data_IF_940146583154
#
_entry.id   IF_940146583154
#
_cell.length_a   1.000
_cell.length_b   1.000
_cell.length_c   1.000
_cell.angle_alpha   90.00
_cell.angle_beta   90.00
_cell.angle_gamma   90.00
#
_symmetry.space_group_name_H-M   'P 1'
#
loop_
_entity.id
_entity.type
_entity.pdbx_description
1 polymer ?
#
# COMPACT_ATOMS: atom_id res chain seq x y z
N UNK A 1 9.97 -2.21 -18.52
CA UNK A 1 8.72 -2.78 -18.23
C UNK A 1 8.61 -1.89 -16.92
N UNK A 2 7.52 -0.61 -17.21
CA UNK A 2 7.55 0.09 -15.67
C UNK A 2 6.20 -0.66 -14.92
N UNK A 3 7.18 -0.85 -13.86
CA UNK A 3 6.53 -1.57 -12.92
C UNK A 3 5.80 -0.86 -12.16
N UNK A 4 4.36 -0.84 -12.01
CA UNK A 4 3.22 -0.01 -12.04
C UNK A 4 2.90 -0.26 -10.05
N UNK A 5 3.82 -1.03 -9.48
CA UNK A 5 3.59 -1.14 -7.96
C UNK A 5 4.94 0.11 -7.61
N UNK A 6 6.01 0.15 -8.34
CA UNK A 6 7.33 1.22 -8.27
C UNK A 6 6.94 2.46 -9.01
N UNK A 7 5.86 2.73 -9.36
CA UNK A 7 5.49 4.24 -9.96
C UNK A 7 5.20 4.59 -8.73
N UNK A 8 4.05 3.82 -8.07
CA UNK A 8 2.86 3.74 -6.84
C UNK A 8 4.08 4.08 -5.86
N UNK A 9 4.91 3.27 -5.45
CA UNK A 9 6.05 4.05 -4.52
C UNK A 9 6.69 5.01 -5.17
N UNK A 10 7.24 5.59 -5.78
CA UNK A 10 7.85 7.03 -6.29
C UNK A 10 6.35 7.75 -6.18
N UNK A 11 5.43 7.82 -6.46
CA UNK A 11 4.38 8.33 -6.04
C UNK A 11 4.28 8.98 -4.62
N UNK A 12 4.65 7.66 -3.93
CA UNK A 12 3.87 7.76 -2.50
C UNK A 12 5.39 8.76 -1.83
N UNK A 13 6.58 8.60 -2.40
CA UNK A 13 7.55 8.84 -1.88
C UNK A 13 7.68 10.75 -2.15
N UNK A 14 7.35 10.81 -3.63
CA UNK A 14 7.21 12.19 -4.17
C UNK A 14 6.16 13.32 -3.18
N UNK A 15 4.98 12.29 -2.98
CA UNK A 15 3.78 13.20 -2.06
C UNK A 15 4.36 13.44 -0.61
N UNK A 16 5.39 12.65 -0.34
CA UNK A 16 5.92 12.99 1.08
C UNK A 16 7.12 14.41 0.75
N UNK A 17 8.11 14.21 -0.33
CA UNK A 17 8.41 15.32 -0.38
C UNK A 17 8.31 16.43 -0.74
N UNK A 18 7.18 16.56 -1.38
CA UNK A 18 6.37 17.52 -2.08
C UNK A 18 4.31 17.76 -1.75
N UNK A 19 4.31 17.91 -0.69
CA UNK A 19 3.00 17.53 -0.08
C UNK A 19 2.12 18.07 -0.82
N UNK A 20 0.91 17.53 -1.50
CA UNK A 20 -0.47 18.28 -1.73
C UNK A 20 -1.67 18.35 -1.48
N UNK A 21 -1.64 19.42 -0.91
CA UNK A 21 -3.27 19.88 0.28
C UNK A 21 -4.09 18.98 -0.43
N UNK A 22 -4.84 18.50 0.58
CA UNK A 22 -6.42 17.46 -0.27
C UNK A 22 -6.13 16.20 -0.84
N UNK A 23 -4.77 15.89 -0.92
CA UNK A 23 -4.70 14.53 -1.57
C UNK A 23 -4.85 13.39 -0.41
N UNK A 24 -5.48 12.71 -0.76
CA UNK A 24 -6.03 11.41 0.72
C UNK A 24 -4.24 10.67 0.28
N UNK A 25 -3.72 10.50 -0.72
CA UNK A 25 -1.87 9.94 -0.02
C UNK A 25 -1.38 10.62 0.97
N UNK A 26 -1.49 11.72 0.43
CA UNK A 26 -0.63 12.65 1.96
C UNK A 26 -1.49 12.66 2.85
N UNK A 27 -2.87 12.63 3.36
CA UNK A 27 -3.73 12.25 4.22
C UNK A 27 -3.28 10.84 5.03
N UNK A 28 -3.18 10.02 4.02
CA UNK A 28 -2.58 8.46 4.74
C UNK A 28 -1.32 8.24 5.04
N UNK A 29 -0.15 9.85 4.44
CA UNK A 29 1.04 9.36 5.14
C UNK A 29 1.32 10.17 5.83
N UNK A 30 0.55 11.13 6.49
CA UNK A 30 0.77 12.02 7.62
C UNK A 30 0.02 11.13 8.90
N UNK A 31 -0.79 10.87 8.34
CA UNK A 31 -1.88 9.89 9.55
C UNK A 31 -1.66 8.23 9.57
N UNK A 32 -0.86 8.28 10.38
CA UNK A 32 -0.72 6.72 10.82
C UNK A 32 -1.43 5.58 11.29
N UNK A 33 -2.32 6.76 12.05
CA UNK A 33 -3.61 5.67 12.47
C UNK A 33 -4.68 5.23 11.37
N UNK A 34 -4.96 6.32 10.55
CA UNK A 34 -5.75 5.98 9.50
C UNK A 34 -5.23 4.75 8.63
N UNK A 35 -3.75 5.27 7.98
CA UNK A 35 -3.26 4.41 7.24
C UNK A 35 -2.90 2.72 7.60
N UNK A 36 -2.79 2.40 9.05
CA UNK A 36 -3.12 1.38 9.86
C UNK A 36 -4.95 0.73 9.48
N UNK A 37 -5.51 1.57 9.95
CA UNK A 37 -7.15 1.15 9.80
C UNK A 37 -6.90 0.99 8.78
N UNK A 38 -7.02 1.25 7.43
CA UNK A 38 -6.92 1.31 6.26
C UNK A 38 -6.33 -0.06 5.25
N UNK A 39 -5.39 -0.37 6.61
CA UNK A 39 -4.66 -1.53 6.11
C UNK A 39 -5.73 -2.76 6.16
N UNK A 40 -6.20 -2.51 7.64
CA UNK A 40 -7.10 -3.77 8.06
C UNK A 40 -8.04 -3.44 7.55
N UNK A 41 -9.17 -2.56 7.41
CA UNK A 41 -10.07 -2.57 6.51
C UNK A 41 -9.63 -3.41 5.17
N UNK A 42 -9.19 -3.04 4.47
CA UNK A 42 -8.64 -3.91 3.01
C UNK A 42 -8.74 -5.17 3.09
N UNK A 43 -7.74 -5.48 4.08
CA UNK A 43 -7.54 -6.90 4.32
C UNK A 43 -8.77 -7.96 4.64
N UNK A 44 -9.76 -7.53 5.24
CA UNK A 44 -11.24 -8.17 5.81
C UNK A 44 -11.90 -7.89 4.65
N UNK A 45 -11.62 -7.13 4.20
CA UNK A 45 -12.79 -6.86 2.38
C UNK A 45 -12.13 -7.82 1.43
N UNK A 46 -10.51 -8.02 1.22
CA UNK A 46 -10.19 -8.86 0.33
C UNK A 46 -11.11 -10.45 0.45
N UNK A 47 -10.44 -10.57 2.10
CA UNK A 47 -11.32 -12.05 2.35
C UNK A 47 -12.43 -12.24 2.27
N UNK A 48 -12.93 -10.94 2.85
CA UNK A 48 -14.52 -11.45 2.32
C UNK A 48 -14.97 -11.61 0.56
N UNK A 49 -14.18 -10.82 0.03
CA UNK A 49 -14.50 -10.65 -1.06
C UNK A 49 -14.06 -11.94 -1.81
N UNK A 50 -13.22 -12.80 -1.11
CA UNK A 50 -12.70 -14.39 -2.04
C UNK A 50 -13.64 -15.22 -1.66
N UNK A 51 -13.88 -14.92 -0.34
CA UNK A 51 -14.88 -16.28 0.30
C UNK A 51 -16.40 -15.90 -0.55
N UNK A 52 -16.75 -15.02 -0.95
CA UNK A 52 -17.67 -14.76 -1.52
C UNK A 52 -17.72 -14.41 -3.11
N UNK A 53 -16.55 -14.99 -3.67
CA UNK A 53 -15.96 -14.44 -5.28
C UNK A 53 -16.47 -13.60 -5.89
N UNK A 54 -16.68 -12.22 -5.31
CA UNK A 54 -16.66 -10.89 -6.15
C UNK A 54 -15.70 -10.43 -6.27
N UNK A 55 -15.47 -8.65 -6.07
CA UNK A 55 -14.96 -7.31 -6.45
C UNK A 55 -12.78 -8.07 -6.02
N UNK A 56 -12.87 -9.78 -5.69
CA UNK A 56 -11.37 -10.03 -5.21
C UNK A 56 -10.05 -9.39 -5.89
N UNK A 57 -10.36 -8.94 -7.32
CA UNK A 57 -9.13 -8.05 -7.59
C UNK A 57 -8.98 -6.60 -7.37
N UNK A 58 -10.18 -6.00 -7.23
CA UNK A 58 -10.29 -4.67 -6.36
C UNK A 58 -9.30 -4.54 -5.65
N UNK A 59 -9.75 -5.49 -4.47
CA UNK A 59 -9.69 -5.59 -2.84
C UNK A 59 -8.27 -5.88 -3.03
N UNK A 60 -7.63 -7.01 -3.93
CA UNK A 60 -6.39 -6.71 -3.59
C UNK A 60 -5.64 -5.89 -4.00
N UNK A 61 -5.79 -4.65 -5.30
CA UNK A 61 -4.92 -4.08 -5.87
C UNK A 61 -5.32 -2.68 -4.35
N UNK A 62 -6.32 -2.81 -3.44
CA UNK A 62 -6.22 -1.21 -2.41
C UNK A 62 -5.44 -2.36 -1.06
N UNK A 63 -5.35 -3.45 -1.12
CA UNK A 63 -3.99 -4.42 0.20
C UNK A 63 -2.88 -3.89 -0.60
N UNK A 64 -2.55 -3.74 -1.87
CA UNK A 64 -1.46 -3.29 -2.35
C UNK A 64 -1.02 -1.98 -2.04
N UNK A 65 -2.29 -0.85 -2.21
CA UNK A 65 -1.48 0.40 -2.40
C UNK A 65 -1.28 0.90 -1.06
N UNK A 66 -2.41 0.10 0.03
CA UNK A 66 -2.99 0.63 1.43
C UNK A 66 -1.55 0.36 2.24
N UNK A 67 -1.11 -0.90 2.08
CA UNK A 67 0.28 -1.93 2.72
C UNK A 67 1.09 -0.97 2.29
N UNK A 68 1.57 -0.38 1.01
CA UNK A 68 2.99 -0.06 0.04
C UNK A 68 2.50 1.57 1.02
N UNK A 69 1.64 2.22 1.08
CA UNK A 69 1.31 3.63 1.83
C UNK A 69 2.13 3.51 3.26
N UNK A 70 1.42 2.75 4.46
CA UNK A 70 1.53 2.24 5.34
C UNK A 70 3.14 1.86 5.71
N UNK A 71 3.63 1.37 5.03
CA UNK A 71 5.16 0.85 5.34
C UNK A 71 5.60 2.17 4.60
N UNK A 72 5.49 3.03 3.84
CA UNK A 72 6.67 4.54 3.19
C UNK A 72 6.28 5.62 4.41
N UNK A 73 4.74 5.54 4.89
CA UNK A 73 4.27 6.44 6.48
C UNK A 73 5.38 6.38 7.30
N UNK A 74 5.67 4.98 7.68
CA UNK A 74 6.49 4.07 8.71
C UNK A 74 7.95 3.82 8.34
N UNK A 75 8.22 4.69 7.30
CA UNK A 75 10.06 4.56 6.78
C UNK A 75 10.49 3.47 6.79
N UNK A 76 9.58 1.97 6.54
CA UNK A 76 9.76 1.00 5.80
C UNK A 76 10.13 1.24 4.29
N UNK A 77 11.69 0.79 3.81
CA UNK A 77 11.60 1.00 2.47
C UNK A 77 10.63 -0.38 2.09
N UNK A 78 10.18 -0.67 0.80
CA UNK A 78 9.59 -1.44 -0.29
C UNK A 78 10.74 -2.01 -0.48
N UNK A 79 12.33 -1.52 -0.62
CA UNK A 79 13.05 -2.37 -1.66
C UNK A 79 13.70 -3.35 -0.47
N UNK A 80 13.08 -2.98 1.17
CA UNK A 80 13.54 -4.01 2.29
C UNK A 80 12.90 -5.32 2.21
N UNK A 81 11.52 -4.83 2.21
CA UNK A 81 10.50 -6.07 2.09
C UNK A 81 11.20 -6.97 0.93
N UNK A 82 11.18 -6.84 -0.27
CA UNK A 82 11.45 -7.50 -1.23
C UNK A 82 13.00 -8.12 -1.62
N UNK A 83 13.56 -7.78 -0.84
CA UNK A 83 14.77 -8.48 -0.11
C UNK A 83 14.64 -9.37 0.45
N UNK A 84 13.65 -9.61 1.91
CA UNK A 84 13.34 -10.17 2.38
C UNK A 84 12.48 -11.42 1.84
N UNK A 85 11.26 -10.96 1.05
CA UNK A 85 10.76 -11.53 0.04
C UNK A 85 11.58 -12.79 -1.01
N UNK A 86 12.25 -12.54 -1.54
CA UNK A 86 13.68 -12.59 -2.42
C UNK A 86 14.07 -14.23 -1.52
N UNK A 87 14.42 -13.92 -0.43
CA UNK A 87 14.73 -14.77 0.51
C UNK A 87 13.99 -16.53 0.66
N UNK A 88 12.13 -16.58 0.21
CA UNK A 88 11.63 -16.91 0.13
C UNK A 88 11.08 -18.08 -0.57
N UNK A 89 11.98 -17.24 -2.09
CA UNK A 89 11.47 -17.66 -3.51
C UNK A 89 12.90 -19.10 -3.63
N UNK A 90 13.16 -19.55 -2.58
CA UNK A 90 14.76 -20.79 -2.71
C UNK A 90 13.42 -21.87 -2.97
#
# INVERSE_FOLDING_TARGET
MMNIFEDLIKLARERKDKPIEGSYTNKLLSDKLLSKEKVLEEINELIEAVEKDTNKIHEAADVFYHLAIYLEANNIKIEEVMNELSKRKK
#
